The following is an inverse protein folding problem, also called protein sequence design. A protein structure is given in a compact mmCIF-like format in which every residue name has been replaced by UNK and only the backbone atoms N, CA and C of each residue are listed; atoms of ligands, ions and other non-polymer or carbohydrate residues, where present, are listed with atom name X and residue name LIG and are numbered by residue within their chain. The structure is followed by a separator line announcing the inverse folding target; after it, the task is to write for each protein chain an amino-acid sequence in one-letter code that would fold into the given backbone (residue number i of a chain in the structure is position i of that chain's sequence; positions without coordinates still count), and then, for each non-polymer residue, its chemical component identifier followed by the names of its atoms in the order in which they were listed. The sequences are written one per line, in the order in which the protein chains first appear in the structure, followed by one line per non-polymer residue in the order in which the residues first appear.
data_IF_976721134633
#
_entry.id   IF_976721134633
#
_cell.length_a   1.000
_cell.length_b   1.000
_cell.length_c   1.000
_cell.angle_alpha   90.00
_cell.angle_beta   90.00
_cell.angle_gamma   90.00
#
_symmetry.space_group_name_H-M   'P 1'
#
loop_
_entity.id
_entity.type
_entity.pdbx_description
1 polymer ?
#
# COMPACT_ATOMS: atom_id res chain seq x y z
N UNK A 1 23.55 -2.39 -3.49
CA UNK A 1 23.29 -3.40 -4.10
C UNK A 1 21.91 -3.66 -4.02
N UNK A 2 21.48 -5.07 -3.31
CA UNK A 2 20.55 -5.74 -3.01
C UNK A 2 19.14 -5.04 -2.92
N UNK A 3 19.10 -3.91 -2.01
CA UNK A 3 17.97 -3.29 -2.06
C UNK A 3 17.51 -2.63 -2.96
N UNK A 4 18.46 -2.09 -3.63
CA UNK A 4 18.40 -1.12 -5.55
C UNK A 4 17.37 -1.85 -6.19
N UNK A 5 17.64 -3.29 -6.01
CA UNK A 5 17.51 -4.41 -7.07
C UNK A 5 16.42 -4.59 -6.55
N UNK A 6 15.83 -5.17 -5.47
CA UNK A 6 14.78 -5.17 -4.87
C UNK A 6 13.35 -3.73 -5.26
N UNK A 7 13.70 -2.86 -5.05
CA UNK A 7 12.91 -1.57 -5.43
C UNK A 7 12.70 -1.52 -7.24
N UNK A 8 13.93 -1.31 -7.89
CA UNK A 8 13.64 -1.67 -9.34
C UNK A 8 12.51 -3.19 -9.91
N UNK A 9 13.19 -4.10 -9.00
CA UNK A 9 12.18 -5.21 -9.35
C UNK A 9 10.62 -5.05 -9.13
N UNK A 10 10.45 -4.40 -7.74
CA UNK A 10 8.83 -4.26 -7.85
C UNK A 10 8.42 -2.96 -8.43
N UNK A 11 9.24 -1.82 -9.10
CA UNK A 11 8.37 -0.68 -9.66
C UNK A 11 8.40 -2.05 -10.99
N UNK A 12 9.25 -2.70 -11.82
CA UNK A 12 8.99 -3.38 -12.62
C UNK A 12 7.96 -3.76 -12.61
N UNK A 13 7.45 -5.05 -11.75
CA UNK A 13 6.36 -5.67 -11.49
C UNK A 13 4.91 -4.78 -11.42
N UNK A 14 5.22 -3.89 -10.87
CA UNK A 14 4.03 -2.81 -11.03
C UNK A 14 3.87 -2.34 -12.82
N UNK A 15 4.96 -1.72 -13.30
CA UNK A 15 4.72 -1.41 -14.24
C UNK A 15 4.03 -2.30 -15.59
N UNK A 16 4.88 -3.69 -15.40
CA UNK A 16 4.43 -4.59 -16.22
C UNK A 16 3.05 -5.02 -15.76
N UNK A 17 2.34 -5.25 -14.64
CA UNK A 17 1.39 -5.61 -14.37
C UNK A 17 0.03 -4.63 -15.00
N UNK A 18 0.49 -2.89 -14.62
CA UNK A 18 -0.42 -2.13 -15.35
C UNK A 18 -0.53 -2.49 -16.76
N UNK A 19 0.47 -2.32 -17.29
CA UNK A 19 0.86 -2.60 -19.21
C UNK A 19 0.05 -4.07 -19.43
N UNK A 20 0.27 -4.64 -18.87
CA UNK A 20 -0.57 -6.10 -19.02
C UNK A 20 -2.29 -5.86 -19.04
N UNK A 21 -2.34 -5.59 -17.88
CA UNK A 21 -3.78 -4.81 -17.91
C UNK A 21 -4.42 -4.09 -18.78
N UNK A 22 -4.07 -2.56 -19.77
CA UNK A 22 -3.84 -1.69 -20.40
C UNK A 22 -4.26 -1.95 -21.66
N UNK A 23 -3.22 -3.44 -21.88
CA UNK A 23 -3.79 -3.70 -23.07
C UNK A 23 -4.45 -4.64 -23.57
N UNK A 24 -5.78 -5.24 -22.27
CA UNK A 24 -6.26 -5.92 -22.28
C UNK A 24 -8.10 -5.79 -22.88
N UNK A 25 -8.56 -5.98 -23.76
CA UNK A 25 -9.99 -5.37 -24.21
C UNK A 25 -10.57 -5.13 -22.72
N UNK A 26 -11.83 -4.19 -22.77
CA UNK A 26 -12.44 -4.18 -21.61
C UNK A 26 -13.38 -5.11 -21.55
N UNK A 27 -13.21 -5.89 -20.06
CA UNK A 27 -14.63 -6.70 -19.68
C UNK A 27 -15.72 -6.51 -20.12
N UNK A 28 -16.36 -7.36 -20.41
CA UNK A 28 -18.10 -6.95 -20.30
C UNK A 28 -18.26 -6.27 -19.41
N UNK A 29 -19.50 -5.31 -19.11
CA UNK A 29 -19.52 -5.40 -17.57
C UNK A 29 -18.75 -4.44 -16.76
N UNK A 30 -17.08 -3.93 -17.18
CA UNK A 30 -16.75 -3.29 -16.41
C UNK A 30 -16.87 -2.63 -15.15
N UNK A 31 -17.75 -1.96 -16.03
CA UNK A 31 -18.81 -1.08 -15.09
C UNK A 31 -19.69 -0.95 -14.53
N UNK A 32 -19.85 -2.14 -14.73
CA UNK A 32 -21.12 -2.81 -13.71
C UNK A 32 -21.94 -2.68 -14.91
N UNK A 33 -23.14 -3.91 -14.53
CA UNK A 33 -24.33 -4.27 -15.58
C UNK A 33 -25.40 -3.44 -14.92
N UNK A 34 -26.79 -3.22 -16.05
CA UNK A 34 -27.93 -2.35 -15.50
C UNK A 34 -28.51 -3.20 -15.08
N UNK A 35 -28.67 -2.43 -13.64
CA UNK A 35 -30.04 -3.03 -12.41
C UNK A 35 -31.11 -3.46 -13.33
N UNK A 36 -32.20 -4.55 -13.31
CA UNK A 36 -32.82 -5.50 -13.72
C UNK A 36 -34.08 -4.46 -13.36
N UNK A 37 -33.88 -3.98 -12.18
CA UNK A 37 -35.67 -3.00 -11.59
C UNK A 37 -35.52 -1.47 -11.66
N UNK A 38 -34.42 -0.55 -11.89
CA UNK A 38 -33.54 0.35 -12.04
C UNK A 38 -32.96 0.67 -13.26
N UNK A 39 -32.87 1.22 -14.56
CA UNK A 39 -32.53 1.86 -15.09
C UNK A 39 -30.89 2.59 -14.82
N UNK A 40 -31.14 3.68 -13.98
CA UNK A 40 -30.25 4.37 -13.49
C UNK A 40 -29.27 4.15 -12.51
N UNK A 41 -29.34 2.73 -12.36
CA UNK A 41 -28.39 2.17 -11.36
C UNK A 41 -27.53 1.06 -11.60
N UNK A 42 -26.43 1.01 -11.72
CA UNK A 42 -25.26 0.07 -11.70
C UNK A 42 -25.13 -0.97 -11.01
N UNK A 43 -25.08 -2.37 -11.13
CA UNK A 43 -24.76 -3.77 -10.26
C UNK A 43 -23.48 -4.23 -10.73
N UNK A 44 -22.92 -4.66 -9.42
CA UNK A 44 -21.81 -5.67 -9.94
C UNK A 44 -22.69 -6.88 -10.25
N UNK A 45 -21.98 -7.34 -11.18
CA UNK A 45 -22.13 -8.42 -11.99
C UNK A 45 -21.28 -9.55 -11.20
N UNK A 46 -21.79 -11.22 -11.68
CA UNK A 46 -21.03 -11.98 -11.32
C UNK A 46 -19.18 -12.29 -11.14
N UNK A 47 -18.90 -12.65 -9.56
CA UNK A 47 -17.88 -13.06 -8.99
C UNK A 47 -16.64 -13.78 -10.35
N UNK A 48 -16.85 -14.27 -10.86
CA UNK A 48 -16.30 -15.32 -12.25
C UNK A 48 -15.43 -13.96 -12.72
N UNK A 49 -15.95 -12.40 -12.97
CA UNK A 49 -15.35 -11.47 -13.34
C UNK A 49 -13.62 -11.25 -13.11
N UNK A 50 -13.48 -11.24 -11.65
CA UNK A 50 -12.38 -11.12 -11.16
C UNK A 50 -11.51 -12.31 -11.67
N UNK A 51 -11.90 -13.62 -11.92
CA UNK A 51 -11.13 -14.68 -12.47
C UNK A 51 -10.81 -14.76 -13.90
N UNK A 52 -11.50 -13.88 -14.61
CA UNK A 52 -11.32 -13.67 -16.20
C UNK A 52 -10.16 -13.08 -16.26
N UNK A 53 -9.48 -14.06 -17.55
CA UNK A 53 -7.89 -13.73 -17.68
C UNK A 53 -6.90 -13.43 -17.07
N UNK A 54 -7.11 -14.11 -15.66
CA UNK A 54 -5.82 -13.77 -14.59
C UNK A 54 -6.17 -12.20 -14.03
N UNK A 55 -7.31 -11.69 -14.04
CA UNK A 55 -7.21 -10.44 -13.63
C UNK A 55 -6.98 -10.42 -12.24
N UNK A 56 -7.50 -11.39 -10.71
CA UNK A 56 -7.53 -11.80 -9.96
C UNK A 56 -5.75 -11.79 -9.40
N UNK A 57 -5.05 -12.53 -10.23
CA UNK A 57 -3.66 -12.53 -10.12
C UNK A 57 -2.66 -11.47 -10.42
N UNK A 58 -3.23 -10.81 -11.43
CA UNK A 58 -2.48 -9.74 -11.99
C UNK A 58 -2.60 -8.75 -10.86
N UNK A 59 -3.95 -8.32 -10.72
CA UNK A 59 -4.12 -7.53 -9.00
C UNK A 59 -3.72 -7.85 -8.16
N UNK A 60 -3.66 -9.53 -7.85
CA UNK A 60 -2.50 -9.50 -6.32
C UNK A 60 -1.17 -9.61 -6.60
N UNK A 61 -0.58 -9.52 -7.26
CA UNK A 61 0.73 -9.18 -7.93
C UNK A 61 0.80 -7.81 -7.86
N UNK A 62 0.16 -6.97 -8.21
CA UNK A 62 0.14 -5.71 -8.31
C UNK A 62 0.43 -4.86 -7.28
N UNK A 63 -0.73 -5.48 -6.14
CA UNK A 63 -1.02 -4.84 -4.93
C UNK A 63 0.00 -5.42 -4.29
N UNK A 64 0.53 -6.10 -4.10
CA UNK A 64 1.70 -7.31 -3.18
C UNK A 64 3.27 -6.65 -3.52
N UNK A 65 3.62 -6.24 -4.67
CA UNK A 65 4.62 -5.65 -5.13
C UNK A 65 4.53 -4.14 -4.22
N UNK A 66 3.35 -3.35 -4.61
CA UNK A 66 3.24 -1.90 -4.21
C UNK A 66 3.45 -2.30 -2.58
N UNK A 67 2.91 -2.84 -2.05
CA UNK A 67 2.87 -3.13 -0.50
C UNK A 67 4.37 -3.55 -0.07
N UNK A 68 5.14 -4.09 -1.03
CA UNK A 68 6.91 -4.58 -0.53
C UNK A 68 7.52 -3.59 -1.02
N UNK A 69 7.45 -2.59 -2.11
CA UNK A 69 8.08 -1.17 -2.42
C UNK A 69 7.53 -0.27 -1.06
N UNK A 70 6.33 -0.21 -1.09
CA UNK A 70 6.00 1.46 0.51
C UNK A 70 7.07 0.29 1.28
N UNK A 71 6.98 -1.03 2.30
CA UNK A 71 7.57 -1.35 3.11
C UNK A 71 9.10 -1.03 2.93
N UNK A 72 9.92 -0.94 1.89
CA UNK A 72 11.09 -0.68 1.85
C UNK A 72 11.70 0.62 1.29
N UNK A 73 10.69 1.41 0.91
CA UNK A 73 11.07 2.96 1.13
C UNK A 73 10.85 3.34 2.68
N UNK A 74 9.99 2.77 3.10
CA UNK A 74 10.04 3.14 4.75
C UNK A 74 11.24 3.09 5.50
N UNK A 75 11.87 1.49 5.28
CA UNK A 75 12.93 0.73 5.81
C UNK A 75 14.08 1.93 5.35
N UNK A 76 14.24 2.22 4.48
CA UNK A 76 15.41 3.28 3.76
C UNK A 76 15.33 4.58 4.38
N UNK A 77 14.41 5.01 4.83
CA UNK A 77 13.94 6.39 5.39
C UNK A 77 14.44 6.37 6.66
N UNK A 78 14.94 4.81 7.88
CA UNK A 78 15.55 5.20 9.06
C UNK A 78 16.05 5.23 9.27
N UNK A 79 16.66 6.02 10.36
CA UNK A 79 18.02 6.63 10.74
C UNK A 79 19.12 5.86 10.59
N UNK A 80 20.32 5.84 10.72
CA UNK A 80 21.01 4.87 10.74
C UNK A 80 21.76 4.60 12.17
N UNK A 81 21.25 4.57 13.27
CA UNK A 81 21.55 4.33 14.53
C UNK A 81 21.24 2.93 14.52
N UNK A 82 22.14 2.07 14.88
CA UNK A 82 22.38 0.13 14.54
C UNK A 82 20.66 -0.58 15.43
N UNK A 83 21.40 -0.14 16.77
CA UNK A 83 19.98 -0.85 17.13
C UNK A 83 18.58 -0.66 17.47
N UNK A 84 18.51 0.56 17.15
CA UNK A 84 16.97 1.67 17.25
C UNK A 84 16.43 1.19 15.86
N UNK A 85 17.35 1.16 14.80
CA UNK A 85 16.91 0.84 13.37
C UNK A 85 16.42 -0.50 13.45
N UNK A 86 17.44 -2.22 14.19
CA UNK A 86 16.78 -2.92 13.74
C UNK A 86 15.41 -3.69 14.95
N UNK A 87 15.56 -2.56 15.92
CA UNK A 87 13.90 -2.81 16.11
C UNK A 87 12.83 -2.45 15.35
N UNK A 88 12.69 -1.14 14.98
CA UNK A 88 11.76 -0.32 13.91
C UNK A 88 12.10 -1.27 13.04
N UNK A 89 12.60 -1.55 12.23
CA UNK A 89 13.01 -2.20 10.73
C UNK A 89 11.91 -3.16 10.90
N UNK A 90 12.25 -4.25 12.62
CA UNK A 90 11.22 -5.32 12.40
C UNK A 90 9.65 -4.76 12.29
N UNK A 91 9.51 -3.63 13.10
CA UNK A 91 7.41 -2.92 13.39
C UNK A 91 7.13 -3.02 11.73
N UNK A 92 8.14 -2.46 10.96
CA UNK A 92 8.00 -1.68 9.65
C UNK A 92 7.61 -3.15 8.86
N UNK A 93 8.68 -4.18 8.88
CA UNK A 93 7.89 -5.67 8.35
C UNK A 93 6.89 -6.36 8.70
N UNK A 94 6.77 -6.05 10.05
CA UNK A 94 5.48 -6.59 10.47
C UNK A 94 4.35 -6.18 10.31
N UNK A 95 4.29 -4.84 10.48
CA UNK A 95 3.44 -3.85 9.73
C UNK A 95 2.48 -3.94 8.41
N UNK A 96 4.17 -4.72 7.17
CA UNK A 96 3.71 -4.56 5.66
C UNK A 96 3.22 -5.80 5.57
N UNK A 97 3.86 -6.66 6.50
CA UNK A 97 2.95 -8.61 6.18
C UNK A 97 1.54 -8.42 6.72
N UNK A 98 1.14 -8.13 7.77
CA UNK A 98 -0.33 -7.75 8.28
C UNK A 98 -0.70 -7.14 6.82
N UNK A 99 -0.61 -6.10 6.45
CA UNK A 99 -1.03 -5.28 5.14
C UNK A 99 -1.26 -6.49 3.81
N UNK A 100 -0.13 -6.96 3.71
CA UNK A 100 0.00 -7.82 2.45
C UNK A 100 -1.25 -9.33 2.88
N UNK A 101 -1.18 -9.94 4.31
CA UNK A 101 -2.20 -11.25 4.29
C UNK A 101 -3.25 -10.55 4.46
N UNK A 102 -4.36 -8.94 5.15
CA UNK A 102 -4.96 -8.69 4.65
C UNK A 102 -5.56 -8.34 3.54
N UNK A 103 -4.86 -7.98 2.51
CA UNK A 103 -4.88 -7.44 1.13
C UNK A 103 -5.37 -9.23 0.24
N UNK A 104 -4.36 -9.66 0.86
CA UNK A 104 -4.44 -11.35 0.17
C UNK A 104 -5.74 -11.96 0.44
N UNK A 105 -6.34 -12.13 1.88
CA UNK A 105 -7.25 -12.33 2.12
C UNK A 105 -8.43 -11.35 1.42
N UNK A 106 -8.47 -10.31 1.13
CA UNK A 106 -9.76 -9.64 0.56
C UNK A 106 -9.73 -9.64 -0.84
N UNK A 107 -8.59 -10.14 -1.54
CA UNK A 107 -8.36 -10.80 -3.30
C UNK A 107 -8.96 -12.23 -3.07
N UNK A 108 -8.51 -13.36 -2.24
CA UNK A 108 -9.04 -14.21 -2.48
C UNK A 108 -10.89 -14.38 -1.54
N UNK A 109 -11.24 -13.55 -1.36
CA UNK A 109 -12.86 -13.21 -1.05
C UNK A 109 -13.35 -13.09 -2.21
N UNK A 110 -12.63 -11.69 -2.82
CA UNK A 110 -13.13 -11.75 -3.96
C UNK A 110 -12.96 -12.48 -5.14
N UNK A 111 -12.74 -13.82 -5.20
CA UNK A 111 -11.81 -14.65 -6.00
C UNK A 111 -13.20 -15.58 -5.69
N UNK A 112 -13.30 -16.59 -4.63
CA UNK A 112 -14.65 -17.00 -4.27
C UNK A 112 -16.03 -16.65 -4.22
N UNK A 113 -16.65 -15.16 -4.38
CA UNK A 113 -17.40 -15.11 -4.41
C UNK A 113 -18.44 -14.77 -3.66
N UNK A 114 -18.14 -14.38 -2.20
CA UNK A 114 -18.71 -14.61 -1.37
C UNK A 114 -19.84 -13.50 -1.09
N UNK A 115 -21.26 -13.54 -1.01
CA UNK A 115 -22.35 -12.61 -1.61
C UNK A 115 -22.75 -12.88 -0.53
N UNK A 116 -22.61 -13.83 0.41
CA UNK A 116 -23.08 -13.49 2.21
C UNK A 116 -22.79 -12.54 2.80
N UNK A 117 -23.92 -11.77 3.44
CA UNK A 117 -23.72 -11.06 4.26
C UNK A 117 -23.47 -11.42 5.70
N UNK A 118 -23.09 -12.58 5.88
CA UNK A 118 -22.66 -12.83 7.57
C UNK A 118 -21.54 -12.45 8.44
N UNK A 119 -21.43 -11.04 7.82
CA UNK A 119 -20.27 -10.51 8.19
C UNK A 119 -20.78 -9.90 9.28
N UNK A 120 -20.32 -9.14 10.65
CA UNK A 120 -20.50 -8.53 11.27
C UNK A 120 -20.81 -7.17 10.71
N UNK A 121 -22.16 -5.88 10.90
CA UNK A 121 -22.59 -5.11 10.25
C UNK A 121 -24.03 -5.14 8.72
N UNK A 122 -23.64 -6.40 8.68
CA UNK A 122 -24.64 -7.45 7.45
C UNK A 122 -23.69 -7.07 6.23
N UNK A 123 -22.52 -6.90 6.28
CA UNK A 123 -21.44 -6.96 5.14
C UNK A 123 -21.02 -7.86 4.67
N UNK A 124 -20.45 -7.89 3.04
CA UNK A 124 -20.05 -9.19 2.54
C UNK A 124 -18.78 -9.04 3.58
N UNK A 125 -17.99 -10.41 3.30
CA UNK A 125 -16.59 -10.85 3.50
C UNK A 125 -15.60 -9.66 2.82
N UNK A 126 -16.05 -9.17 1.64
CA UNK A 126 -15.16 -9.16 0.68
C UNK A 126 -14.83 -7.01 1.15
N UNK A 127 -16.41 -6.49 1.48
CA UNK A 127 -16.43 -5.29 2.39
C UNK A 127 -16.24 -5.13 3.51
N UNK A 128 -16.21 -6.28 4.13
CA UNK A 128 -15.97 -5.93 5.72
C UNK A 128 -13.99 -6.13 5.89
N UNK A 129 -13.44 -6.74 5.61
CA UNK A 129 -12.02 -6.89 4.87
C UNK A 129 -11.55 -5.62 4.02
N UNK A 130 -12.04 -5.39 3.46
CA UNK A 130 -11.99 -3.50 2.44
C UNK A 130 -11.83 -2.39 3.78
N UNK A 131 -12.95 -2.50 4.49
CA UNK A 131 -13.00 -1.37 5.67
C UNK A 131 -12.35 -1.54 6.80
N UNK A 132 -12.59 -3.00 7.40
CA UNK A 132 -11.65 -3.10 8.77
C UNK A 132 -10.21 -3.79 8.37
N UNK A 133 -10.22 -4.03 7.14
CA UNK A 133 -9.04 -5.03 7.25
C UNK A 133 -7.63 -3.92 6.51
N UNK A 134 -8.10 -3.17 5.31
CA UNK A 134 -7.14 -2.20 4.63
C UNK A 134 -7.27 -1.32 5.32
N UNK A 135 -8.48 -0.38 5.54
CA UNK A 135 -8.08 0.88 6.16
C UNK A 135 -7.64 1.01 7.80
N UNK A 136 -8.11 -0.16 8.62
CA UNK A 136 -6.85 -0.07 9.83
C UNK A 136 -5.36 -0.34 10.16
N UNK A 137 -5.52 -1.24 8.74
CA UNK A 137 -3.98 -1.43 8.86
C UNK A 137 -3.28 -0.37 8.41
N UNK A 138 -3.81 0.64 7.53
CA UNK A 138 -3.31 1.64 6.66
C UNK A 138 -3.38 3.04 7.55
N UNK A 139 -4.41 3.28 8.58
CA UNK A 139 -4.29 3.88 9.47
C UNK A 139 -3.38 3.61 10.91
N UNK A 140 -2.91 2.06 11.04
CA UNK A 140 -2.19 2.07 11.47
C UNK A 140 -0.41 2.65 11.39
N UNK A 141 -0.05 2.38 10.45
CA UNK A 141 0.90 2.75 9.43
C UNK A 141 0.85 4.31 9.76
N UNK A 142 -0.28 4.98 8.98
CA UNK A 142 0.10 7.01 9.00
C UNK A 142 -0.26 7.14 11.39
N UNK A 143 -1.15 6.12 12.06
CA UNK A 143 -0.61 6.39 13.46
C UNK A 143 1.13 6.43 13.59
N UNK A 144 1.97 5.48 13.22
CA UNK A 144 3.25 5.26 13.36
C UNK A 144 4.10 6.03 12.65
N UNK A 145 3.80 6.13 11.94
CA UNK A 145 4.40 7.05 10.55
C UNK A 145 4.57 8.53 11.97
N UNK A 146 3.25 9.12 12.23
CA UNK A 146 3.08 10.53 12.73
C UNK A 146 3.73 10.81 13.91
N UNK A 147 3.74 9.54 15.23
CA UNK A 147 3.90 9.30 15.82
C UNK A 147 5.24 9.52 16.76
N UNK A 148 6.20 8.62 15.69
CA UNK A 148 7.04 8.24 15.62
C UNK A 148 8.06 9.12 14.75
N UNK A 149 7.79 9.78 14.21
CA UNK A 149 8.32 10.81 12.68
C UNK A 149 9.34 11.36 13.48
N UNK A 150 9.16 12.19 15.01
CA UNK A 150 10.65 12.73 15.35
C UNK A 150 11.75 11.71 15.98
N UNK A 151 11.07 10.63 16.09
CA UNK A 151 12.21 9.37 16.66
C UNK A 151 12.81 9.12 15.41
N UNK A 152 12.17 9.26 14.62
CA UNK A 152 12.77 8.04 13.48
C UNK A 152 13.44 8.83 12.21
N UNK A 153 12.91 10.52 11.93
CA UNK A 153 13.21 10.94 10.96
C UNK A 153 14.08 12.43 10.64
N UNK A 154 13.09 13.17 11.77
CA UNK A 154 13.56 14.12 12.31
C UNK A 154 13.74 14.72 13.92
N UNK A 155 14.90 14.32 14.41
CA UNK A 155 15.59 14.24 15.73
C UNK A 155 16.14 15.76 16.17
N UNK A 156 15.66 16.55 17.26
CA UNK A 156 16.25 17.61 18.50
C UNK A 156 18.01 18.06 17.50
N UNK A 157 18.78 16.79 16.90
CA UNK A 157 20.32 17.16 16.89
C UNK A 157 20.08 17.39 15.30
N UNK A 158 19.01 16.67 14.06
CA UNK A 158 18.75 17.51 13.18
C UNK A 158 18.10 18.76 12.89
N UNK A 159 17.92 19.49 13.61
CA UNK A 159 17.37 20.46 14.35
C UNK A 159 18.44 21.59 14.26
N UNK A 160 19.11 21.06 15.17
CA UNK A 160 20.75 21.89 15.59
C UNK A 160 21.50 22.35 14.85
N UNK A 161 22.12 20.57 13.68
CA UNK A 161 22.76 20.94 13.09
C UNK A 161 21.94 21.53 11.83
N UNK A 162 20.73 21.59 11.21
CA UNK A 162 20.42 22.24 10.49
C UNK A 162 20.35 24.23 10.87
N UNK A 163 20.06 24.88 11.75
CA UNK A 163 20.43 25.62 13.02
C UNK A 163 21.69 26.48 12.82
N UNK A 164 22.87 25.38 12.75
CA UNK A 164 24.26 25.69 12.81
C UNK A 164 24.34 26.04 10.97
N UNK A 165 23.85 25.35 10.42
CA UNK A 165 24.21 25.10 8.57
C UNK A 165 23.68 26.63 8.17
N UNK A 166 22.42 27.12 8.52
CA UNK A 166 21.93 28.24 8.66
C UNK A 166 22.56 29.29 9.01
N UNK A 167 23.22 29.28 10.08
CA UNK A 167 23.95 30.43 11.09
C UNK A 167 25.57 30.20 10.46
N UNK A 168 25.68 29.24 9.66
CA UNK A 168 27.62 29.05 8.78
C UNK A 168 26.82 29.86 7.19
N UNK A 169 25.51 29.55 6.59
CA UNK A 169 25.25 30.45 5.51
C UNK A 169 24.96 31.85 5.48
N UNK A 170 24.02 32.23 6.41
CA UNK A 170 23.96 33.71 6.93
C UNK A 170 25.43 34.50 7.23
N UNK A 171 26.29 33.78 7.87
CA UNK A 171 28.16 34.85 8.39
C UNK A 171 28.83 34.35 6.82
N UNK A 172 28.21 33.43 5.72
CA UNK A 172 29.02 33.31 4.55
C UNK A 172 28.87 34.39 3.25
N UNK A 173 27.45 35.04 3.23
CA UNK A 173 27.18 36.30 2.40
C UNK A 173 28.03 37.53 2.24
N UNK A 174 29.13 37.50 3.27
CA UNK A 174 30.15 38.54 2.87
C UNK A 174 31.31 38.74 2.52
N UNK A 175 31.61 37.39 1.63
CA UNK A 175 32.47 37.38 0.78
C UNK A 175 31.78 37.31 -0.83
N UNK A 176 31.32 38.69 -1.59
CA UNK A 176 31.28 38.51 -2.97
C UNK A 176 32.61 37.84 -3.89
#
# INVERSE_FOLDING_TARGET
MKRYLLILGCALAITLTFLIVSQRPELAYSQGAEHGAFSTMKQGVDHTRHNQGSLAMTGWINGTAQTILFTVIMILGLKNNRESRNHWMKIIVAAGVIYAVVYSALMYSYSVGDLETKWPLGLTRSAFLMIFGMWVSAFLFTVFYVVFFKKWIYNDEDAKKFEELKQRLKSGDDDG
#
